data_IF_887794995989
#
_entry.id   IF_887794995989
#
_cell.length_a   1.000
_cell.length_b   1.000
_cell.length_c   1.000
_cell.angle_alpha   90.00
_cell.angle_beta   90.00
_cell.angle_gamma   90.00
#
_symmetry.space_group_name_H-M   'P 1'
#
loop_
_entity.id
_entity.type
_entity.pdbx_description
1 polymer ?
#
# COMPACT_ATOMS: atom_id res chain seq x y z
N UNK A 1 -73.68 -36.07 52.28
CA UNK A 1 -73.48 -36.24 51.21
C UNK A 1 -72.40 -35.00 50.89
N UNK A 2 -71.06 -34.95 50.36
CA UNK A 2 -70.40 -33.90 49.45
C UNK A 2 -69.59 -32.81 51.34
N UNK A 3 -68.20 -33.22 51.16
CA UNK A 3 -67.44 -32.83 50.67
C UNK A 3 -66.75 -31.90 49.99
N UNK A 4 -65.59 -31.37 50.23
CA UNK A 4 -64.47 -30.81 49.30
C UNK A 4 -64.26 -29.20 49.91
N UNK A 5 -63.38 -28.78 50.22
CA UNK A 5 -61.63 -28.81 50.22
C UNK A 5 -61.25 -27.89 51.18
N UNK A 6 -60.15 -28.24 52.22
CA UNK A 6 -58.93 -27.01 52.58
C UNK A 6 -58.22 -27.00 51.64
N UNK A 7 -57.48 -26.12 50.74
CA UNK A 7 -55.81 -25.61 52.21
C UNK A 7 -54.67 -26.10 51.39
N UNK A 8 -53.80 -25.31 50.99
CA UNK A 8 -52.27 -25.52 50.83
C UNK A 8 -51.64 -26.19 49.19
N UNK A 9 -50.78 -25.86 48.48
CA UNK A 9 -49.40 -25.48 48.77
C UNK A 9 -48.56 -24.85 47.63
N UNK A 10 -47.53 -23.90 47.88
CA UNK A 10 -46.07 -23.56 47.52
C UNK A 10 -45.65 -23.81 46.20
N UNK A 11 -45.87 -22.48 45.50
CA UNK A 11 -44.85 -22.06 44.23
C UNK A 11 -44.10 -21.65 44.85
N UNK A 12 -42.76 -22.37 44.48
CA UNK A 12 -41.37 -22.23 44.59
C UNK A 12 -40.29 -22.35 43.47
N UNK A 13 -39.39 -21.23 43.33
CA UNK A 13 -38.40 -20.42 41.69
C UNK A 13 -37.70 -21.69 41.48
N UNK A 14 -37.95 -22.21 40.05
CA UNK A 14 -37.18 -22.76 38.80
C UNK A 14 -36.03 -22.39 38.80
N UNK A 15 -34.45 -22.81 39.48
CA UNK A 15 -33.31 -22.87 39.57
C UNK A 15 -33.16 -23.78 37.59
N UNK A 16 -32.88 -22.44 37.07
CA UNK A 16 -32.19 -23.25 36.22
C UNK A 16 -30.26 -23.85 36.38
N UNK A 17 -29.84 -24.61 36.71
CA UNK A 17 -28.57 -25.36 36.65
C UNK A 17 -28.04 -25.18 34.84
N UNK A 18 -27.22 -24.96 35.18
CA UNK A 18 -26.26 -24.81 33.93
C UNK A 18 -25.75 -26.64 33.81
N UNK A 19 -25.83 -26.96 32.56
CA UNK A 19 -25.32 -28.68 32.74
C UNK A 19 -23.85 -28.68 31.82
N UNK A 20 -22.88 -29.26 32.79
CA UNK A 20 -21.50 -29.23 32.30
C UNK A 20 -21.04 -30.16 31.01
N UNK A 21 -20.21 -29.28 30.39
CA UNK A 21 -19.96 -30.29 29.38
C UNK A 21 -18.74 -31.53 29.57
N UNK A 22 -18.92 -32.68 28.94
CA UNK A 22 -18.42 -34.32 29.28
C UNK A 22 -16.98 -33.95 28.71
N UNK A 23 -16.23 -34.53 29.88
CA UNK A 23 -14.77 -34.57 29.18
C UNK A 23 -14.00 -35.58 28.52
N UNK A 24 -13.31 -35.12 27.89
CA UNK A 24 -12.43 -35.58 26.87
C UNK A 24 -11.83 -37.49 27.04
N UNK A 25 -12.24 -38.30 26.04
CA UNK A 25 -11.58 -39.43 26.25
C UNK A 25 -10.23 -39.51 25.90
N UNK A 26 -9.18 -40.44 26.21
CA UNK A 26 -7.74 -40.27 25.70
C UNK A 26 -7.50 -41.53 24.77
N UNK A 27 -6.67 -40.37 23.70
CA UNK A 27 -6.42 -41.44 21.97
C UNK A 27 -5.30 -42.66 22.54
N UNK A 28 -6.08 -43.63 21.51
CA UNK A 28 -4.85 -44.92 21.20
C UNK A 28 -3.64 -44.85 20.60
N UNK A 29 -2.77 -45.32 20.65
CA UNK A 29 -1.71 -45.37 19.71
C UNK A 29 -1.84 -45.67 18.85
N UNK A 30 -1.41 -45.16 17.56
CA UNK A 30 -1.43 -45.76 15.99
C UNK A 30 -0.35 -46.68 15.36
N UNK A 31 -0.59 -47.61 15.48
CA UNK A 31 0.71 -48.74 14.73
C UNK A 31 1.29 -47.76 13.67
N UNK A 32 2.38 -48.15 13.49
CA UNK A 32 3.49 -47.64 12.17
C UNK A 32 3.15 -49.22 11.43
N UNK A 33 2.94 -49.30 10.24
CA UNK A 33 3.23 -49.81 9.22
C UNK A 33 4.42 -49.50 8.48
N UNK A 34 5.22 -49.88 8.76
CA UNK A 34 6.46 -49.95 7.91
C UNK A 34 5.86 -51.46 6.90
N UNK A 35 6.34 -51.22 5.21
CA UNK A 35 6.21 -52.53 4.44
C UNK A 35 7.22 -51.97 3.48
N UNK A 36 7.83 -52.64 2.52
CA UNK A 36 9.09 -52.64 2.62
C UNK A 36 9.27 -52.41 0.72
N UNK A 37 10.02 -51.57 0.40
CA UNK A 37 11.08 -51.59 -1.00
C UNK A 37 11.53 -53.05 -1.48
N UNK A 38 10.75 -53.18 -2.98
CA UNK A 38 11.31 -54.21 -3.49
C UNK A 38 12.13 -53.73 -4.71
N UNK A 39 13.19 -54.08 -4.67
CA UNK A 39 14.01 -54.11 -6.33
C UNK A 39 13.61 -55.03 -7.65
N UNK A 40 13.20 -54.80 -8.44
CA UNK A 40 13.70 -56.11 -9.36
C UNK A 40 13.99 -55.07 -10.75
N UNK A 41 14.89 -56.10 -11.34
CA UNK A 41 15.60 -55.43 -12.76
C UNK A 41 15.26 -56.01 -14.19
N UNK A 42 15.30 -54.95 -15.24
CA UNK A 42 15.64 -55.34 -16.56
C UNK A 42 14.82 -56.23 -17.37
N UNK A 43 14.22 -55.43 -18.45
CA UNK A 43 13.69 -56.02 -19.74
C UNK A 43 13.09 -55.60 -20.52
N UNK A 44 13.43 -55.48 -21.86
CA UNK A 44 13.61 -54.80 -23.06
C UNK A 44 12.52 -55.30 -23.53
N UNK A 45 11.88 -53.98 -24.92
CA UNK A 45 11.17 -53.59 -26.14
C UNK A 45 10.22 -53.03 -26.39
N UNK A 46 10.38 -52.36 -27.20
CA UNK A 46 10.13 -51.74 -28.70
C UNK A 46 8.22 -51.47 -28.78
N UNK A 47 8.19 -50.45 -29.36
CA UNK A 47 6.64 -50.09 -29.50
C UNK A 47 6.48 -48.67 -30.29
N UNK A 48 6.37 -48.46 -31.27
CA UNK A 48 6.28 -46.90 -31.99
C UNK A 48 4.97 -46.49 -31.87
N UNK A 49 4.75 -44.92 -31.72
CA UNK A 49 3.87 -44.52 -32.40
C UNK A 49 2.91 -43.07 -31.62
N UNK A 50 2.59 -41.67 -32.57
CA UNK A 50 1.75 -41.22 -32.16
C UNK A 50 2.65 -39.99 -31.71
N UNK A 51 2.26 -38.97 -32.80
CA UNK A 51 2.34 -37.09 -32.51
C UNK A 51 1.30 -36.59 -31.94
N UNK A 52 2.32 -35.39 -31.39
CA UNK A 52 1.13 -34.44 -30.57
C UNK A 52 1.77 -33.22 -29.66
N UNK A 53 2.50 -32.90 -31.05
CA UNK A 53 3.21 -31.60 -29.99
C UNK A 53 2.65 -30.46 -30.27
N UNK A 54 2.32 -29.85 -29.01
CA UNK A 54 1.87 -28.09 -28.87
C UNK A 54 2.71 -28.00 -27.96
N UNK A 55 4.09 -27.35 -28.37
CA UNK A 55 4.78 -26.84 -27.84
C UNK A 55 4.44 -25.13 -27.51
N UNK A 56 4.94 -24.61 -26.16
CA UNK A 56 4.21 -23.73 -25.63
C UNK A 56 4.59 -22.40 -26.25
N UNK A 57 3.19 -21.50 -26.66
CA UNK A 57 3.26 -20.32 -27.39
C UNK A 57 3.79 -19.36 -26.53
N UNK A 58 4.17 -19.36 -24.99
CA UNK A 58 4.70 -18.60 -24.52
C UNK A 58 6.01 -18.87 -23.66
N UNK A 59 6.78 -19.85 -24.51
CA UNK A 59 8.40 -20.01 -24.63
C UNK A 59 8.71 -19.05 -25.83
N UNK A 60 8.09 -18.50 -27.05
CA UNK A 60 8.53 -17.62 -27.89
C UNK A 60 8.36 -16.66 -27.63
N UNK A 61 7.46 -16.05 -26.59
CA UNK A 61 7.28 -14.79 -26.03
C UNK A 61 8.23 -14.51 -25.12
N UNK A 62 9.13 -15.01 -25.01
CA UNK A 62 10.07 -14.85 -24.25
C UNK A 62 11.05 -14.59 -24.38
N UNK A 63 11.67 -15.36 -25.36
CA UNK A 63 12.57 -15.46 -26.06
C UNK A 63 12.93 -13.66 -26.89
N UNK A 64 11.56 -12.95 -27.54
CA UNK A 64 11.55 -11.54 -28.33
C UNK A 64 11.83 -10.58 -27.57
N UNK A 65 11.50 -10.63 -25.89
CA UNK A 65 11.75 -9.78 -24.88
C UNK A 65 13.32 -9.64 -24.77
N UNK A 66 14.27 -10.54 -24.62
CA UNK A 66 15.06 -10.51 -24.55
C UNK A 66 16.36 -9.65 -25.54
N UNK A 67 16.12 -9.66 -26.94
CA UNK A 67 16.39 -8.88 -27.85
C UNK A 67 16.41 -7.67 -27.97
N UNK A 68 15.40 -6.83 -27.34
CA UNK A 68 15.02 -5.38 -26.84
C UNK A 68 15.21 -4.46 -26.08
N UNK A 69 16.49 -5.33 -25.47
CA UNK A 69 16.80 -4.02 -23.81
C UNK A 69 18.55 -4.54 -23.90
N UNK A 70 18.79 -3.75 -25.33
CA UNK A 70 20.10 -3.23 -24.99
C UNK A 70 20.74 -1.82 -24.58
N UNK A 71 21.60 -1.90 -23.30
CA UNK A 71 22.00 -0.45 -23.08
C UNK A 71 21.46 0.42 -23.32
N UNK A 72 21.22 1.19 -22.29
CA UNK A 72 21.33 2.48 -21.80
C UNK A 72 21.01 2.48 -20.24
N UNK A 73 22.04 3.07 -19.44
CA UNK A 73 22.45 3.25 -18.23
C UNK A 73 21.30 4.82 -17.99
N UNK A 74 21.12 4.61 -17.26
CA UNK A 74 20.04 6.19 -16.82
C UNK A 74 19.56 5.98 -15.39
N UNK A 75 20.86 6.54 -14.42
CA UNK A 75 20.24 6.26 -13.27
C UNK A 75 19.72 7.92 -12.57
N UNK A 76 18.18 7.50 -13.31
CA UNK A 76 16.74 7.85 -12.46
C UNK A 76 16.87 8.07 -11.02
N UNK A 77 17.43 9.04 -10.37
CA UNK A 77 17.24 9.07 -9.08
C UNK A 77 15.52 9.35 -8.84
N UNK A 78 15.68 8.33 -7.66
CA UNK A 78 13.96 8.53 -6.90
C UNK A 78 13.05 9.39 -7.75
N UNK A 79 12.37 8.93 -8.44
CA UNK A 79 11.25 10.18 -9.01
C UNK A 79 10.05 10.69 -7.82
N UNK A 80 9.88 11.71 -7.19
CA UNK A 80 9.07 11.85 -6.20
C UNK A 80 7.38 11.63 -6.47
N UNK A 81 7.89 11.19 -7.92
CA UNK A 81 6.33 10.17 -8.79
C UNK A 81 5.86 9.03 -8.21
N UNK A 82 4.63 9.09 -7.31
CA UNK A 82 3.88 7.83 -7.19
C UNK A 82 4.18 6.58 -7.89
N UNK A 83 4.54 5.36 -8.02
CA UNK A 83 4.25 4.85 -8.86
C UNK A 83 2.64 4.54 -9.22
N UNK A 84 2.21 4.05 -10.27
CA UNK A 84 0.77 4.28 -10.76
C UNK A 84 0.30 2.83 -10.01
N UNK A 85 1.25 1.87 -10.01
CA UNK A 85 0.92 0.03 -9.27
C UNK A 85 0.48 0.70 -7.68
N UNK A 86 0.62 1.77 -7.25
CA UNK A 86 0.30 1.80 -5.97
C UNK A 86 -1.11 2.67 -5.73
N UNK A 87 -1.47 3.60 -6.71
CA UNK A 87 -2.71 4.03 -7.11
C UNK A 87 -3.78 3.02 -7.59
N UNK A 88 -3.34 1.89 -7.98
CA UNK A 88 -4.00 1.07 -8.68
C UNK A 88 -5.56 0.65 -7.96
N UNK A 89 -6.51 0.07 -7.90
CA UNK A 89 -6.89 -0.84 -7.00
C UNK A 89 -6.70 -1.80 -6.05
N UNK A 90 -5.85 -2.55 -6.76
CA UNK A 90 -4.98 -3.62 -5.87
C UNK A 90 -3.36 -3.32 -5.03
N UNK A 91 -3.36 -1.69 -5.72
CA UNK A 91 -2.24 -1.35 -4.45
C UNK A 91 -3.26 -0.44 -3.37
N UNK A 92 -3.80 0.09 -3.62
CA UNK A 92 -5.16 0.70 -2.50
C UNK A 92 -5.66 -0.25 -1.43
N UNK A 93 -5.43 -1.23 -2.18
CA UNK A 93 -6.13 -2.38 -1.02
C UNK A 93 -4.72 -3.23 -0.48
N UNK A 94 -3.86 -2.87 -0.83
CA UNK A 94 -2.12 -2.87 -0.54
C UNK A 94 -2.01 -2.04 1.12
N UNK A 95 -2.16 -1.15 0.37
CA UNK A 95 -2.07 -0.03 1.02
C UNK A 95 -2.83 0.04 2.42
N UNK A 96 -3.83 -0.15 2.38
CA UNK A 96 -5.01 -0.57 3.70
C UNK A 96 -4.69 -1.92 4.46
N UNK A 97 -4.45 -2.93 3.48
CA UNK A 97 -3.67 -4.01 4.35
C UNK A 97 -2.58 -3.76 5.02
N UNK A 98 -1.60 -3.22 4.91
CA UNK A 98 -0.36 -2.78 5.77
C UNK A 98 -0.63 -1.96 6.78
N UNK A 99 -1.52 -0.89 6.63
CA UNK A 99 -1.86 0.12 7.45
C UNK A 99 -3.17 -0.85 8.77
N UNK A 100 -4.03 -1.22 8.15
CA UNK A 100 -4.76 -2.24 8.86
C UNK A 100 -3.97 -2.94 9.86
N UNK A 101 -3.34 -3.77 9.27
CA UNK A 101 -2.65 -4.93 10.13
C UNK A 101 -1.73 -3.83 10.78
N UNK A 102 -0.95 -3.35 10.72
CA UNK A 102 -0.24 -2.51 11.36
C UNK A 102 -1.20 -2.62 13.01
N UNK A 103 -2.26 -1.69 12.56
CA UNK A 103 -3.04 -0.84 13.63
C UNK A 103 -3.61 -2.02 14.59
N UNK A 104 -3.96 -3.25 13.80
CA UNK A 104 -4.59 -4.50 14.62
C UNK A 104 -3.32 -4.65 16.26
N UNK A 105 -2.51 -5.05 15.08
CA UNK A 105 -1.12 -5.44 16.23
C UNK A 105 -0.20 -4.22 17.60
N UNK A 106 -0.75 -3.27 16.57
CA UNK A 106 0.32 -1.94 17.66
C UNK A 106 -0.62 -1.22 18.38
N UNK A 107 -2.08 -0.86 17.90
CA UNK A 107 -2.94 -0.28 18.06
C UNK A 107 -2.77 1.53 17.90
N UNK A 108 -1.68 1.76 17.04
CA UNK A 108 -1.08 2.68 16.65
C UNK A 108 -1.41 2.53 15.09
N UNK A 109 -1.77 3.98 14.48
CA UNK A 109 -1.35 4.38 13.18
C UNK A 109 -0.35 4.70 12.69
N UNK A 110 -0.35 3.77 11.22
CA UNK A 110 1.11 4.31 10.33
C UNK A 110 1.30 5.99 10.25
N UNK A 111 -0.11 6.12 9.55
CA UNK A 111 0.28 7.56 9.13
C UNK A 111 -1.35 8.10 9.95
N UNK A 112 -1.55 9.40 10.06
CA UNK A 112 -2.62 9.97 10.77
C UNK A 112 -3.37 10.60 10.11
N UNK A 113 -4.52 11.21 10.00
CA UNK A 113 -5.00 11.95 9.49
C UNK A 113 -5.23 12.12 7.98
N UNK A 114 -4.64 10.82 7.74
CA UNK A 114 -5.22 10.59 6.01
C UNK A 114 -6.35 9.90 5.46
N UNK A 115 -7.05 10.46 4.52
CA UNK A 115 -7.92 10.16 3.62
C UNK A 115 -7.76 8.96 2.88
N UNK A 116 -8.66 7.63 3.09
CA UNK A 116 -8.49 6.18 2.80
C UNK A 116 -8.15 6.53 1.04
N UNK A 117 -8.49 7.81 0.35
CA UNK A 117 -8.41 8.03 -1.23
C UNK A 117 -6.60 8.28 -1.64
N UNK A 118 -6.17 8.90 -0.09
CA UNK A 118 -4.72 9.71 -0.49
C UNK A 118 -3.98 8.97 0.38
N UNK A 119 -4.72 7.47 1.31
CA UNK A 119 -3.64 6.91 1.52
C UNK A 119 -2.24 6.20 0.79
N UNK A 120 -2.85 5.62 -0.43
CA UNK A 120 -1.23 5.03 -1.04
C UNK A 120 -0.41 5.98 -1.42
N UNK A 121 -0.41 7.22 -1.92
CA UNK A 121 0.37 7.79 -2.26
C UNK A 121 0.90 8.61 -0.82
N UNK A 122 0.27 9.02 0.47
CA UNK A 122 0.72 9.32 1.68
C UNK A 122 2.08 8.21 2.36
N UNK A 123 1.45 6.73 1.52
CA UNK A 123 2.12 5.68 2.30
C UNK A 123 3.21 6.00 1.94
N UNK A 124 3.46 5.70 0.20
CA UNK A 124 4.53 6.14 -0.61
C UNK A 124 5.69 7.08 -0.25
N UNK A 125 5.16 8.44 0.43
CA UNK A 125 5.79 9.69 0.52
C UNK A 125 6.45 9.31 2.04
N UNK A 126 6.05 8.71 2.92
CA UNK A 126 6.10 8.78 4.42
C UNK A 126 7.25 8.74 4.81
N UNK A 127 7.50 9.28 6.40
CA UNK A 127 8.55 9.56 6.77
C UNK A 127 9.46 8.91 7.31
N UNK A 128 9.09 7.56 6.93
CA UNK A 128 9.96 6.11 7.28
C UNK A 128 10.14 5.18 5.90
N UNK A 129 10.84 4.16 6.42
CA UNK A 129 10.68 3.34 5.27
C UNK A 129 9.65 2.43 5.57
N UNK A 130 9.15 1.67 4.28
CA UNK A 130 8.25 0.41 4.92
C UNK A 130 8.39 -0.41 3.58
N UNK A 131 8.82 -1.92 3.87
CA UNK A 131 8.90 -2.87 3.26
C UNK A 131 7.60 -3.77 3.14
N UNK A 132 7.01 -4.35 2.26
CA UNK A 132 6.86 -5.95 2.42
C UNK A 132 6.80 -6.68 1.38
N UNK A 133 6.58 -8.41 2.26
CA UNK A 133 7.04 -9.33 1.10
C UNK A 133 5.50 -10.12 1.25
N UNK A 134 5.47 -10.84 0.18
CA UNK A 134 4.81 -12.17 0.53
C UNK A 134 5.36 -13.05 1.28
N UNK A 135 4.38 -13.87 2.39
CA UNK A 135 4.46 -15.26 2.71
C UNK A 135 3.38 -16.08 3.26
N UNK A 136 3.57 -17.16 3.30
CA UNK A 136 2.76 -18.14 3.56
C UNK A 136 1.30 -18.36 3.23
N UNK A 137 1.21 -17.71 1.89
CA UNK A 137 0.84 -18.42 0.84
C UNK A 137 1.65 -20.01 0.28
N UNK A 138 0.62 -21.05 -0.40
CA UNK A 138 1.40 -22.08 -1.04
C UNK A 138 2.23 -22.01 -2.14
N UNK A 139 3.08 -22.69 -2.07
CA UNK A 139 4.29 -22.53 -2.74
C UNK A 139 5.36 -21.54 -2.43
N UNK A 140 5.69 -20.60 -1.66
CA UNK A 140 5.99 -19.32 -1.39
C UNK A 140 7.32 -19.89 -0.81
N UNK A 141 8.38 -20.79 -1.36
CA UNK A 141 9.65 -21.03 -0.38
C UNK A 141 10.65 -19.85 -0.22
N UNK A 142 10.38 -18.76 -0.99
CA UNK A 142 11.37 -17.50 -0.94
C UNK A 142 10.91 -16.16 -1.35
N UNK A 143 10.22 -15.96 0.02
CA UNK A 143 9.96 -14.35 -0.15
C UNK A 143 9.96 -13.45 -1.13
N UNK A 144 9.39 -12.74 -1.93
CA UNK A 144 9.88 -11.57 -3.07
C UNK A 144 8.57 -10.20 -2.08
N UNK A 145 9.20 -9.49 -2.67
CA UNK A 145 9.15 -8.05 -1.89
C UNK A 145 7.31 -7.40 -2.82
N UNK A 146 6.50 -7.27 -2.20
CA UNK A 146 5.06 -6.80 -2.99
C UNK A 146 4.83 -5.48 -2.69
N UNK A 147 6.36 -4.58 -2.15
CA UNK A 147 5.90 -3.34 -1.35
C UNK A 147 7.06 -2.77 -1.38
N UNK A 148 7.46 -1.28 -1.41
CA UNK A 148 8.31 -0.51 -0.80
C UNK A 148 7.88 0.70 -1.09
N UNK A 149 8.11 1.22 0.31
CA UNK A 149 7.76 3.22 -0.32
C UNK A 149 9.18 3.89 -0.68
N UNK A 150 9.03 5.17 -1.00
CA UNK A 150 10.39 5.85 -1.45
C UNK A 150 11.62 5.71 -0.74
N UNK A 151 11.68 6.42 0.80
CA UNK A 151 12.26 6.35 1.25
C UNK A 151 13.34 4.23 1.45
N UNK A 152 12.11 3.80 1.27
CA UNK A 152 13.11 2.23 1.02
C UNK A 152 13.81 1.80 0.08
N UNK A 153 13.02 2.31 -1.69
CA UNK A 153 13.35 2.42 -2.85
C UNK A 153 14.85 3.38 -2.97
N UNK A 154 15.26 4.60 -2.36
CA UNK A 154 16.35 5.16 -2.27
C UNK A 154 17.02 4.77 -1.40
N UNK A 155 17.64 3.57 -0.30
CA UNK A 155 17.85 3.59 0.39
C UNK A 155 18.29 1.93 -0.02
N UNK A 156 17.37 1.32 -0.81
CA UNK A 156 18.02 0.28 -1.07
C UNK A 156 18.43 0.02 -2.66
N UNK A 157 18.39 1.69 -3.32
CA UNK A 157 19.15 2.42 -4.41
C UNK A 157 18.69 0.89 -5.41
N UNK A 158 17.08 0.60 -5.59
CA UNK A 158 16.07 -0.07 -6.59
C UNK A 158 15.47 1.13 -7.26
N UNK A 159 14.99 0.59 -8.05
CA UNK A 159 13.66 0.98 -8.81
C UNK A 159 12.43 -0.01 -8.38
N UNK A 160 11.23 0.41 -8.61
CA UNK A 160 9.98 -0.14 -7.90
C UNK A 160 9.70 -1.55 -8.53
N UNK A 161 9.86 -1.60 -10.01
CA UNK A 161 9.77 -2.85 -10.79
C UNK A 161 11.08 -4.05 -10.04
N UNK A 162 12.74 -3.54 -9.79
CA UNK A 162 14.24 -4.07 -9.34
C UNK A 162 13.56 -4.67 -8.10
N UNK A 163 12.68 -4.13 -6.58
CA UNK A 163 12.35 -4.23 -5.34
C UNK A 163 11.41 -5.61 -5.34
N UNK A 164 10.20 -5.37 -6.57
CA UNK A 164 9.37 -6.77 -6.30
C UNK A 164 9.78 -8.24 -7.29
N UNK A 165 10.62 -8.14 -7.60
CA UNK A 165 11.35 -9.23 -8.23
C UNK A 165 12.69 -9.80 -7.58
N UNK A 166 12.52 -8.88 -6.23
CA UNK A 166 13.97 -9.56 -5.39
C UNK A 166 13.72 -10.36 -4.46
N UNK A 167 14.28 -11.10 -3.87
CA UNK A 167 13.31 -12.10 -2.79
C UNK A 167 14.08 -10.96 -1.57
N UNK A 168 13.38 -10.94 -0.51
CA UNK A 168 14.06 -10.59 0.57
C UNK A 168 15.15 -10.97 1.18
N UNK A 169 15.66 -11.88 0.96
CA UNK A 169 17.20 -12.38 1.25
C UNK A 169 18.01 -11.76 0.91
N UNK A 170 17.93 -11.53 -0.43
CA UNK A 170 19.15 -10.81 -1.07
C UNK A 170 18.96 -9.33 -0.71
N UNK A 171 18.37 -8.41 0.08
CA UNK A 171 18.20 -7.51 1.05
C UNK A 171 19.84 -7.48 2.29
N UNK A 172 20.03 -8.98 2.59
CA UNK A 172 20.40 -8.75 3.94
C UNK A 172 22.19 -9.34 3.32
N UNK A 173 23.09 -9.25 4.03
CA UNK A 173 24.34 -9.16 3.56
C UNK A 173 24.31 -10.84 3.49
N UNK A 174 25.50 -11.16 2.72
CA UNK A 174 25.68 -12.72 2.45
C UNK A 174 26.67 -13.58 3.42
N UNK A 175 26.75 -12.57 4.36
CA UNK A 175 27.14 -13.01 5.69
C UNK A 175 26.03 -14.35 6.28
N UNK A 176 26.74 -15.31 6.88
CA UNK A 176 25.45 -16.70 7.35
C UNK A 176 25.04 -16.31 8.94
N UNK A 177 25.67 -15.47 9.59
CA UNK A 177 25.10 -15.04 10.52
C UNK A 177 24.09 -13.91 10.06
N UNK A 178 24.07 -12.87 9.20
CA UNK A 178 23.21 -12.07 9.26
C UNK A 178 21.92 -12.93 8.30
N UNK A 179 22.33 -13.73 7.48
CA UNK A 179 20.97 -14.52 6.63
C UNK A 179 20.21 -15.61 8.17
N UNK A 180 20.47 -15.45 8.94
CA UNK A 180 20.34 -16.56 10.13
C UNK A 180 19.72 -15.86 11.21
N UNK A 181 19.95 -14.49 11.45
CA UNK A 181 19.42 -13.56 12.41
C UNK A 181 17.83 -13.10 11.81
N UNK A 182 18.17 -12.98 10.25
CA UNK A 182 16.91 -12.45 9.59
C UNK A 182 16.21 -13.44 9.58
N UNK A 183 16.47 -14.65 9.92
CA UNK A 183 15.14 -15.93 9.14
C UNK A 183 15.05 -16.45 10.63
N UNK A 184 15.26 -16.40 12.08
CA UNK A 184 14.97 -16.33 12.97
C UNK A 184 14.08 -15.11 13.65
N UNK A 185 14.18 -13.85 13.21
CA UNK A 185 13.23 -12.61 13.24
C UNK A 185 11.93 -13.47 12.60
N UNK A 186 12.18 -13.76 11.18
CA UNK A 186 11.02 -13.56 10.59
C UNK A 186 9.99 -14.74 10.93
N UNK A 187 11.21 -16.13 11.75
CA UNK A 187 10.33 -17.19 12.33
C UNK A 187 9.33 -16.53 13.71
N UNK A 188 10.08 -16.00 14.62
CA UNK A 188 9.25 -15.30 15.49
C UNK A 188 8.34 -13.78 15.47
N UNK A 189 8.37 -13.64 14.35
CA UNK A 189 6.72 -12.46 13.84
C UNK A 189 6.21 -13.51 13.31
N UNK A 190 6.40 -14.67 12.60
CA UNK A 190 5.49 -15.87 11.46
C UNK A 190 4.21 -16.31 13.22
N UNK A 191 5.30 -16.70 14.21
CA UNK A 191 4.54 -17.30 15.46
C UNK A 191 3.43 -15.95 16.51
N UNK A 192 4.70 -14.68 16.28
CA UNK A 192 3.68 -13.98 18.06
C UNK A 192 2.74 -12.85 16.89
N UNK A 193 3.06 -12.57 15.48
CA UNK A 193 2.35 -11.60 14.79
C UNK A 193 3.57 -10.48 14.68
N UNK A 194 4.66 -10.29 15.84
CA UNK A 194 5.10 -8.58 15.64
C UNK A 194 5.98 -9.47 16.47
N UNK A 195 7.41 -8.45 16.02
CA UNK A 195 8.44 -8.02 16.52
C UNK A 195 8.94 -7.11 16.48
N UNK A 196 9.55 -6.32 17.48
CA UNK A 196 9.60 -4.44 17.36
C UNK A 196 11.20 -4.79 18.59
N UNK A 197 11.92 -3.21 17.67
CA UNK A 197 13.29 -2.78 18.27
C UNK A 197 14.46 -3.65 18.12
N UNK A 198 14.31 -4.48 16.88
CA UNK A 198 15.70 -4.67 16.73
C UNK A 198 16.21 -4.05 15.87
N UNK A 199 17.53 -4.29 15.43
CA UNK A 199 18.34 -4.05 14.46
C UNK A 199 19.33 -4.57 13.91
N UNK A 200 19.36 -4.56 12.22
CA UNK A 200 19.90 -5.15 11.23
C UNK A 200 20.73 -4.60 10.06
N UNK A 201 21.18 -5.39 9.71
CA UNK A 201 22.80 -4.81 8.79
C UNK A 201 22.08 -5.02 7.66
N UNK A 202 21.78 -4.81 6.58
CA UNK A 202 21.09 -4.11 5.34
C UNK A 202 22.18 -4.21 4.03
N UNK A 203 22.26 -4.29 2.85
CA UNK A 203 22.87 -3.93 2.04
C UNK A 203 22.41 -3.27 1.01
N UNK A 204 22.45 -1.96 0.13
CA UNK A 204 22.15 -1.47 -1.24
C UNK A 204 22.56 -2.06 -2.13
N UNK A 205 22.32 -1.67 -3.59
CA UNK A 205 22.62 -2.26 -4.90
C UNK A 205 23.82 -1.88 -5.24
N UNK A 206 24.51 -0.87 -4.50
CA UNK A 206 25.68 -0.38 -5.13
C UNK A 206 26.45 -1.01 -3.91
N UNK A 207 26.74 -1.78 -3.18
CA UNK A 207 27.24 -2.40 -1.90
C UNK A 207 26.90 -1.76 -0.45
N UNK A 208 26.69 -0.51 0.04
CA UNK A 208 26.85 -0.06 0.71
C UNK A 208 26.21 -0.36 1.80
N UNK A 209 26.42 -0.92 3.01
CA UNK A 209 26.04 -1.57 3.86
C UNK A 209 25.84 -0.10 4.95
N UNK A 210 24.00 -0.76 5.72
CA UNK A 210 23.55 0.27 6.43
C UNK A 210 22.97 -0.69 7.54
N UNK A 211 22.66 -0.12 8.78
CA UNK A 211 21.74 -0.53 10.16
C UNK A 211 21.20 0.01 9.87
N UNK A 212 19.63 -0.56 9.96
CA UNK A 212 18.28 -0.35 9.84
C UNK A 212 18.19 -0.17 11.87
N UNK A 213 17.24 -0.15 12.42
CA UNK A 213 17.27 0.54 13.65
C UNK A 213 15.92 1.05 14.26
N UNK A 214 15.79 0.10 15.50
CA UNK A 214 13.88 0.30 16.05
C UNK A 214 13.17 -0.14 15.13
N UNK A 215 13.59 -1.22 14.55
CA UNK A 215 12.41 -1.95 13.43
C UNK A 215 11.45 -2.94 13.38
N UNK A 216 10.28 -2.15 13.14
CA UNK A 216 8.99 -3.04 13.83
C UNK A 216 8.51 -4.12 12.48
N UNK A 217 8.62 -5.51 12.28
CA UNK A 217 8.08 -6.55 11.37
C UNK A 217 7.01 -7.09 12.08
N UNK A 218 5.96 -6.94 11.35
CA UNK A 218 4.86 -7.43 11.46
C UNK A 218 4.19 -8.93 10.03
N UNK A 219 3.21 -9.53 10.84
CA UNK A 219 2.40 -9.96 10.02
C UNK A 219 1.40 -9.04 8.94
N UNK A 220 0.58 -9.03 8.11
CA UNK A 220 -0.16 -9.12 7.11
C UNK A 220 -1.54 -9.94 6.92
N UNK A 221 -2.32 -9.20 7.68
CA UNK A 221 -3.34 -10.19 7.91
C UNK A 221 -4.42 -9.80 6.59
N UNK A 222 -5.21 -10.36 5.51
CA UNK A 222 -6.27 -10.28 4.92
C UNK A 222 -7.65 -9.60 5.65
N UNK A 223 -8.54 -9.40 4.99
CA UNK A 223 -9.92 -9.23 5.45
C UNK A 223 -10.79 -10.24 6.78
N UNK A 224 -10.14 -11.48 5.92
CA UNK A 224 -10.39 -12.97 6.85
C UNK A 224 -9.83 -12.99 8.04
N UNK A 225 -8.64 -12.64 8.67
CA UNK A 225 -8.02 -12.38 9.30
C UNK A 225 -6.69 -13.69 9.14
N UNK A 226 -6.23 -13.96 7.48
CA UNK A 226 -5.66 -14.67 7.37
C UNK A 226 -4.06 -13.97 6.61
N UNK A 227 -3.09 -15.06 7.27
CA UNK A 227 -1.86 -14.28 6.93
C UNK A 227 -1.94 -14.31 5.65
N UNK A 228 -0.95 -13.43 5.18
CA UNK A 228 -0.89 -12.95 3.39
C UNK A 228 0.59 -12.50 3.32
N UNK A 229 1.31 -11.93 4.45
CA UNK A 229 2.86 -11.45 4.33
C UNK A 229 3.37 -11.25 5.41
N UNK A 230 4.29 -10.10 5.36
CA UNK A 230 5.28 -9.27 6.09
C UNK A 230 5.94 -8.44 5.38
N UNK A 231 5.69 -6.93 6.56
CA UNK A 231 5.88 -5.96 6.45
C UNK A 231 6.53 -5.82 7.41
N UNK A 232 8.28 -4.74 7.04
CA UNK A 232 8.82 -4.09 8.37
C UNK A 232 8.82 -2.50 7.95
N UNK A 233 8.57 -1.67 9.01
CA UNK A 233 9.00 -0.76 9.35
C UNK A 233 9.73 0.12 10.05
N UNK A 234 10.53 1.24 9.62
CA UNK A 234 11.47 1.41 10.40
C UNK A 234 11.83 2.99 9.78
N UNK A 235 12.52 4.11 11.00
CA UNK A 235 12.86 5.69 10.49
C UNK A 235 13.88 6.31 10.75
N UNK A 236 14.87 5.20 11.06
CA UNK A 236 16.05 5.14 11.28
C UNK A 236 17.01 4.31 10.89
N UNK A 237 17.84 4.83 10.35
CA UNK A 237 19.33 3.88 9.68
C UNK A 237 20.51 4.61 10.14
N UNK A 238 21.64 3.56 10.30
CA UNK A 238 22.97 3.82 10.44
C UNK A 238 24.09 3.57 9.49
N UNK A 239 24.35 4.67 8.95
CA UNK A 239 25.98 4.30 7.86
C UNK A 239 26.81 3.90 8.93
N UNK A 240 28.10 2.65 7.49
CA UNK A 240 29.04 2.07 8.25
C UNK A 240 29.97 3.30 9.07
N UNK A 241 30.16 4.69 8.80
CA UNK A 241 30.82 5.38 9.55
C UNK A 241 30.15 5.92 11.10
N UNK A 242 28.81 5.01 11.28
CA UNK A 242 28.35 5.44 12.23
C UNK A 242 27.25 6.32 12.51
N UNK A 243 26.92 7.51 10.96
CA UNK A 243 26.07 8.33 11.12
C UNK A 243 25.04 7.92 11.47
N UNK A 244 24.31 8.56 12.30
CA UNK A 244 22.75 7.78 12.60
C UNK A 244 22.08 8.95 11.54
N UNK A 245 21.02 8.46 10.58
CA UNK A 245 20.18 9.40 9.84
C UNK A 245 18.10 8.97 10.19
N UNK A 246 17.98 9.78 10.41
CA UNK A 246 16.44 9.60 10.28
C UNK A 246 15.72 10.39 9.06
N UNK A 247 15.03 9.24 8.56
CA UNK A 247 14.30 9.43 7.18
C UNK A 247 13.01 10.43 7.27
N UNK A 248 13.46 11.22 6.24
CA UNK A 248 12.16 12.55 6.20
C UNK A 248 11.62 12.16 5.39
N UNK A 249 10.04 12.44 5.67
CA UNK A 249 9.03 12.73 4.54
C UNK A 249 8.92 12.98 3.35
N UNK A 250 8.89 12.99 2.18
CA UNK A 250 8.67 13.63 1.05
C UNK A 250 7.01 14.23 1.03
N UNK A 251 7.33 15.64 1.57
CA UNK A 251 6.45 16.62 1.24
C UNK A 251 5.63 16.13 0.02
N UNK A 252 4.95 16.14 -0.55
CA UNK A 252 3.74 16.06 -1.61
C UNK A 252 4.41 17.57 -1.94
N UNK A 253 5.27 17.90 -3.02
CA UNK A 253 5.84 18.75 -3.78
C UNK A 253 4.48 20.17 -3.32
N UNK A 254 4.79 21.11 -2.59
CA UNK A 254 3.75 21.97 -2.56
C UNK A 254 2.90 22.48 -3.04
N UNK A 255 1.63 21.49 -3.32
CA UNK A 255 0.11 22.20 -3.54
C UNK A 255 -0.07 22.02 -2.34
N UNK A 256 0.56 23.32 -1.64
CA UNK A 256 -0.32 24.24 -0.55
C UNK A 256 -0.81 23.81 0.06
N UNK A 257 -0.06 23.90 1.71
CA UNK A 257 -0.92 23.83 2.66
C UNK A 257 -2.49 24.66 2.82
N UNK A 258 -3.16 23.89 2.37
CA UNK A 258 -4.98 23.93 2.61
C UNK A 258 -4.60 23.57 3.98
N UNK A 259 -4.16 24.13 5.19
CA UNK A 259 -4.28 24.24 6.77
C UNK A 259 -5.58 24.19 6.82
N UNK A 260 -6.06 23.34 7.75
CA UNK A 260 -7.18 23.26 8.75
C UNK A 260 -7.53 24.60 8.90
N UNK A 261 -8.31 25.73 8.55
CA UNK A 261 -8.50 26.83 8.27
C UNK A 261 -9.33 27.68 8.27
N UNK A 262 -10.69 27.09 8.07
CA UNK A 262 -12.27 27.90 7.57
C UNK A 262 -11.88 27.98 6.22
N UNK A 263 -13.57 28.62 5.97
CA UNK A 263 -13.21 28.91 4.37
C UNK A 263 -12.54 29.96 4.19
N UNK A 264 -11.36 29.92 3.46
CA UNK A 264 -10.41 30.32 2.62
C UNK A 264 -10.87 31.58 2.19
N UNK A 265 -11.37 32.68 2.30
CA UNK A 265 -11.44 33.77 1.64
C UNK A 265 -10.78 34.20 0.59
N UNK A 266 -11.23 33.79 -0.81
CA UNK A 266 -10.64 34.71 -1.85
C UNK A 266 -9.81 35.10 -1.74
N UNK A 267 -8.22 36.05 -1.95
CA UNK A 267 -7.65 36.83 -1.99
C UNK A 267 -7.91 37.65 -3.54
N UNK A 268 -7.64 39.25 -3.20
CA UNK A 268 -8.19 40.27 -4.42
C UNK A 268 -7.23 39.88 -5.73
N UNK A 269 -5.84 39.87 -5.33
CA UNK A 269 -4.83 38.85 -6.10
C UNK A 269 -5.34 37.57 -7.01
N UNK A 270 -5.38 36.83 -6.61
CA UNK A 270 -6.46 35.35 -6.88
C UNK A 270 -7.56 35.76 -8.01
N UNK A 271 -8.33 36.57 -7.94
CA UNK A 271 -9.08 36.63 -8.45
C UNK A 271 -8.76 37.69 -9.81
N UNK A 272 -8.16 38.61 -9.75
CA UNK A 272 -7.31 39.21 -10.48
C UNK A 272 -6.18 38.42 -11.55
N UNK A 273 -5.99 37.52 -11.12
CA UNK A 273 -4.83 36.60 -11.81
C UNK A 273 -5.81 35.98 -12.44
N UNK A 274 -6.90 35.28 -12.06
CA UNK A 274 -7.79 34.39 -12.98
C UNK A 274 -8.65 35.28 -14.09
N UNK A 275 -8.62 36.49 -13.81
CA UNK A 275 -9.47 37.44 -15.04
C UNK A 275 -8.62 37.60 -15.55
N UNK A 276 -6.87 37.95 -15.51
CA UNK A 276 -5.89 37.70 -16.47
C UNK A 276 -6.05 36.58 -17.24
N UNK A 277 -6.28 35.61 -16.68
CA UNK A 277 -5.79 34.47 -17.02
C UNK A 277 -7.22 33.72 -18.03
N UNK A 278 -7.96 34.69 -17.95
CA UNK A 278 -9.62 33.91 -19.13
C UNK A 278 -9.15 35.20 -19.98
N UNK A 279 -9.07 36.43 -19.95
CA UNK A 279 -8.35 37.00 -21.01
C UNK A 279 -7.46 36.81 -21.59
N UNK A 280 -6.23 36.39 -21.26
CA UNK A 280 -4.90 35.68 -22.47
C UNK A 280 -5.57 34.38 -23.11
N UNK A 281 -6.62 33.96 -22.41
CA UNK A 281 -7.12 32.44 -23.10
C UNK A 281 -8.28 32.88 -24.26
N UNK A 282 -8.89 33.84 -23.96
CA UNK A 282 -9.42 34.42 -24.80
C UNK A 282 -8.89 35.18 -25.97
N UNK A 283 -7.93 35.90 -25.83
CA UNK A 283 -7.01 36.46 -26.91
C UNK A 283 -6.42 34.72 -27.60
N UNK A 284 -5.83 33.90 -26.72
CA UNK A 284 -5.35 33.20 -27.76
C UNK A 284 -6.71 32.07 -28.23
N UNK A 285 -7.79 32.20 -28.22
CA UNK A 285 -9.06 31.67 -29.31
C UNK A 285 -8.96 32.57 -30.32
N UNK A 286 -9.41 34.17 -29.86
CA UNK A 286 -8.77 34.97 -31.24
C UNK A 286 -7.86 34.97 -32.60
N UNK A 287 -6.54 34.47 -31.82
CA UNK A 287 -5.84 34.19 -32.70
C UNK A 287 -5.89 33.62 -32.99
N UNK A 288 -6.50 31.71 -32.90
CA UNK A 288 -6.36 30.89 -33.86
C UNK A 288 -7.51 31.15 -34.47
N UNK A 289 -8.14 32.02 -34.59
CA UNK A 289 -9.72 32.09 -35.49
C UNK A 289 -8.84 33.64 -36.85
N UNK A 290 -8.51 34.32 -36.01
CA UNK A 290 -8.00 35.22 -37.28
C UNK A 290 -6.37 35.65 -37.30
N UNK A 291 -5.55 34.95 -37.30
CA UNK A 291 -4.09 34.65 -37.63
C UNK A 291 -4.30 33.10 -38.58
N UNK A 292 -4.38 32.37 -37.84
CA UNK A 292 -4.46 30.87 -38.36
C UNK A 292 -5.80 29.96 -39.09
N UNK A 293 -6.52 31.32 -38.99
CA UNK A 293 -7.57 31.02 -40.42
C UNK A 293 -8.70 29.44 -39.42
N UNK A 294 -8.48 29.04 -38.44
CA UNK A 294 -9.00 28.29 -37.72
C UNK A 294 -10.35 28.35 -37.92
N UNK A 295 -11.16 27.20 -38.17
CA UNK A 295 -12.88 27.21 -38.02
C UNK A 295 -12.82 26.55 -36.32
N UNK A 296 -14.17 27.04 -35.73
CA UNK A 296 -14.94 26.70 -34.47
C UNK A 296 -14.52 25.07 -34.59
N UNK A 297 -14.86 24.06 -35.97
CA UNK A 297 -14.42 22.38 -35.34
C UNK A 297 -13.23 22.23 -35.68
N UNK A 298 -12.38 22.96 -35.94
CA UNK A 298 -10.58 22.33 -35.77
C UNK A 298 -10.77 22.30 -34.30
N UNK A 299 -9.62 20.82 -34.21
CA UNK A 299 -9.65 20.15 -32.78
C UNK A 299 -8.78 21.36 -32.00
N UNK A 300 -8.13 22.00 -32.86
CA UNK A 300 -7.31 23.11 -31.54
C UNK A 300 -7.94 24.47 -30.97
N UNK A 301 -8.50 25.03 -31.73
CA UNK A 301 -10.30 25.56 -31.50
C UNK A 301 -11.19 24.95 -30.61
N UNK A 302 -11.11 23.87 -30.56
CA UNK A 302 -12.28 23.16 -29.69
C UNK A 302 -11.49 22.91 -27.96
N UNK A 303 -10.36 22.76 -28.51
CA UNK A 303 -9.71 22.79 -27.02
C UNK A 303 -9.52 23.63 -26.39
N UNK A 304 -9.05 24.84 -27.03
CA UNK A 304 -8.84 26.38 -26.86
C UNK A 304 -9.95 26.79 -25.95
N UNK A 305 -11.13 26.54 -26.10
CA UNK A 305 -12.67 26.96 -25.85
C UNK A 305 -13.26 26.15 -25.02
N UNK A 306 -12.60 25.13 -24.94
CA UNK A 306 -12.57 24.20 -23.38
C UNK A 306 -12.03 24.93 -22.30
N UNK A 307 -10.88 24.61 -22.46
CA UNK A 307 -9.71 25.83 -21.35
C UNK A 307 -10.21 26.99 -21.21
N UNK A 308 -10.94 27.63 -21.66
CA UNK A 308 -11.37 28.92 -22.27
C UNK A 308 -12.60 29.01 -20.65
N UNK A 309 -13.64 27.86 -20.95
CA UNK A 309 -14.46 27.39 -20.40
C UNK A 309 -14.27 26.99 -19.33
N UNK A 310 -13.62 26.44 -18.71
CA UNK A 310 -13.02 26.14 -17.35
C UNK A 310 -12.32 27.55 -16.36
N UNK A 311 -11.54 28.11 -17.12
CA UNK A 311 -11.19 29.55 -16.51
C UNK A 311 -11.82 30.64 -16.08
N UNK A 312 -12.87 30.34 -17.13
CA UNK A 312 -14.41 30.97 -16.44
C UNK A 312 -15.16 30.74 -15.42
N UNK A 313 -15.46 29.49 -15.25
CA UNK A 313 -15.92 28.64 -13.77
C UNK A 313 -15.20 28.79 -12.90
N UNK A 314 -13.67 28.65 -13.16
CA UNK A 314 -12.79 28.80 -12.17
C UNK A 314 -13.31 30.03 -11.50
N UNK A 315 -12.89 31.22 -12.25
CA UNK A 315 -13.37 32.83 -12.23
C UNK A 315 -14.53 32.86 -11.58
N UNK A 316 -15.57 32.06 -11.85
CA UNK A 316 -17.14 32.37 -11.03
C UNK A 316 -16.95 31.88 -9.94
N UNK A 317 -16.33 30.73 -9.60
CA UNK A 317 -16.00 30.18 -8.39
C UNK A 317 -15.57 31.12 -7.31
N UNK A 318 -14.42 31.37 -7.62
CA UNK A 318 -13.64 32.71 -6.60
C UNK A 318 -14.72 33.83 -6.63
N UNK A 319 -15.45 34.18 -7.52
CA UNK A 319 -16.22 35.90 -7.02
C UNK A 319 -17.33 35.28 -6.02
N UNK A 320 -17.73 34.09 -6.23
CA UNK A 320 -19.12 33.64 -5.49
C UNK A 320 -18.36 33.30 -4.17
N UNK A 321 -17.09 32.69 -4.06
CA UNK A 321 -16.59 32.52 -2.95
C UNK A 321 -16.31 33.78 -2.11
N UNK A 322 -15.82 34.78 -2.87
CA UNK A 322 -15.62 36.24 -2.41
C UNK A 322 -16.87 37.01 -1.79
N UNK A 323 -18.47 36.65 -2.42
CA UNK A 323 -19.66 37.32 -2.19
C UNK A 323 -20.08 36.24 -0.55
N UNK A 324 -20.13 34.93 -0.93
CA UNK A 324 -20.45 34.25 0.26
C UNK A 324 -19.23 34.95 1.60
N UNK A 325 -18.39 34.63 1.49
CA UNK A 325 -17.51 35.30 2.83
C UNK A 325 -17.60 36.88 3.19
N UNK A 326 -18.01 37.86 1.98
CA UNK A 326 -18.54 38.81 2.25
C UNK A 326 -19.74 38.94 3.03
N UNK A 327 -20.90 38.36 2.97
CA UNK A 327 -22.24 37.68 3.30
C UNK A 327 -21.83 37.38 4.80
N UNK A 328 -21.06 36.53 4.74
CA UNK A 328 -20.66 35.95 6.33
C UNK A 328 -20.37 36.77 7.32
N UNK A 329 -19.44 37.88 6.69
CA UNK A 329 -18.63 38.75 7.39
C UNK A 329 -19.96 39.77 7.95
N UNK A 330 -20.68 40.32 7.07
CA UNK A 330 -21.96 41.04 7.32
C UNK A 330 -23.33 40.60 8.40
N UNK A 331 -23.25 39.29 8.03
CA UNK A 331 -24.11 38.36 9.31
C UNK A 331 -23.97 38.33 10.38
N UNK A 332 -22.28 37.96 10.49
CA UNK A 332 -21.74 38.20 11.80
C UNK A 332 -21.71 39.44 12.74
N UNK A 333 -21.72 40.84 11.61
CA UNK A 333 -21.72 42.00 12.68
C UNK A 333 -22.95 42.73 12.67
N UNK A 334 -24.44 41.86 12.34
CA UNK A 334 -25.61 42.56 12.19
C UNK A 334 -26.19 41.80 13.70
N UNK A 335 -25.55 40.64 14.72
CA UNK A 335 -26.16 39.95 15.58
C UNK A 335 -25.86 40.28 16.73
N UNK A 336 -25.45 41.68 16.76
CA UNK A 336 -24.74 41.93 18.16
C UNK A 336 -25.57 43.11 18.75
N UNK A 337 -26.56 43.29 18.22
CA UNK A 337 -27.01 44.62 18.42
C UNK A 337 -28.74 44.22 18.50
N UNK A 338 -28.97 43.29 18.99
CA UNK A 338 -30.53 42.92 19.93
C UNK A 338 -30.03 42.44 21.28
#
# INVERSE_FOLDING_TARGET
MQLSRGLTAATGPACWRLRSPPAPLPAAPRRVCVQPVLAAKKGDKGGKGGKGAKKSALADLLKKKEEATGSAGATEGASNTVPAECVSPEGRMLAFTLADSYYRLTKKFLLEGVDFEKLPAALFRAPFALLAHNKFQAGVTDPIYIYGNRAALELFEKSWDDLLQMPSRLSAPVEDSAQTDRNGLLEKAAKTGIVTGYEAWRISSSGRRFKIKDVTLFNLMDRSGTKVGQAAVFSQYETEDGVVHTIKGSEAGAEEDEVAAGPTIPTPEEIEAAEAAVTEQAAHVRSLKEVQGLQNNDIPVQIAVMELKKRKEQLAGLQKALEDALAASKAAFDDDDE
#
